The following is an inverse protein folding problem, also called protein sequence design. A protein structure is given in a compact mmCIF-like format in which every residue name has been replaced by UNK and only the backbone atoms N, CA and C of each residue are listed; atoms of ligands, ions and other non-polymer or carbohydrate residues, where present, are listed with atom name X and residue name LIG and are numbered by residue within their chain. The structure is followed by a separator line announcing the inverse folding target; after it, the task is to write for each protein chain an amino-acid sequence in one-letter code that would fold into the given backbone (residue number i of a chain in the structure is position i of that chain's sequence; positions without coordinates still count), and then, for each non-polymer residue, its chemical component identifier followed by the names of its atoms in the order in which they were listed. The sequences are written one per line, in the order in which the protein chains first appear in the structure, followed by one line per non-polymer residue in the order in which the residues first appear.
data_IF_957410116556
#
_entry.id   IF_957410116556
#
_cell.length_a   1.000
_cell.length_b   1.000
_cell.length_c   1.000
_cell.angle_alpha   90.00
_cell.angle_beta   90.00
_cell.angle_gamma   90.00
#
_symmetry.space_group_name_H-M   'P 1'
#
loop_
_entity.id
_entity.type
_entity.pdbx_description
1 polymer ?
#
# COMPACT_ATOMS: atom_id res chain seq x y z
N UNK A 1 6.17 3.10 -5.21
CA UNK A 1 6.30 2.06 -4.39
C UNK A 1 5.21 1.31 -4.45
N UNK A 2 3.89 1.04 -4.26
CA UNK A 2 2.70 1.08 -4.04
C UNK A 2 2.23 0.19 -5.37
N UNK A 3 2.71 0.71 -6.92
CA UNK A 3 2.68 -0.19 -7.90
C UNK A 3 3.13 -0.97 -8.08
N UNK A 4 4.29 -1.06 -7.72
CA UNK A 4 5.42 -2.15 -7.68
C UNK A 4 4.75 -3.35 -6.76
N UNK A 5 4.35 -3.33 -5.78
CA UNK A 5 3.85 -4.45 -4.54
C UNK A 5 2.40 -4.52 -5.33
N UNK A 6 1.92 -3.64 -5.87
CA UNK A 6 0.61 -4.75 -6.15
C UNK A 6 0.71 -5.56 -7.60
N UNK A 7 1.81 -4.96 -8.82
CA UNK A 7 2.19 -5.72 -9.72
C UNK A 7 2.42 -7.35 -9.38
N UNK A 8 3.55 -7.23 -8.30
CA UNK A 8 4.59 -8.51 -7.46
C UNK A 8 3.40 -9.49 -6.86
N UNK A 9 2.13 -8.70 -7.03
CA UNK A 9 0.65 -9.99 -6.12
C UNK A 9 0.16 -10.29 -7.46
N UNK A 10 0.31 -9.61 -8.65
CA UNK A 10 -0.49 -10.20 -10.46
C UNK A 10 -2.13 -9.68 -10.09
N UNK A 11 -2.00 -8.58 -9.08
CA UNK A 11 -3.31 -7.62 -9.43
C UNK A 11 -3.51 -6.11 -10.21
N UNK A 12 -4.53 -6.50 -10.98
CA UNK A 12 -4.82 -5.17 -11.53
C UNK A 12 -4.69 -3.61 -10.72
N UNK A 13 -5.48 -2.58 -11.07
CA UNK A 13 -5.77 -1.55 -10.18
C UNK A 13 -7.38 -1.90 -9.42
N UNK A 14 -7.97 -2.36 -10.71
CA UNK A 14 -9.66 -2.79 -10.21
C UNK A 14 -9.90 -3.83 -9.08
N UNK A 15 -8.76 -4.70 -9.07
CA UNK A 15 -8.64 -5.92 -8.36
C UNK A 15 -8.26 -5.31 -6.60
N UNK A 16 -7.17 -4.64 -6.55
CA UNK A 16 -6.94 -3.85 -5.43
C UNK A 16 -7.60 -3.26 -5.44
N UNK A 17 -8.39 -2.16 -5.55
CA UNK A 17 -9.35 -0.89 -5.60
C UNK A 17 -10.46 -1.82 -4.80
N UNK A 18 -10.99 -2.98 -5.44
CA UNK A 18 -12.02 -3.49 -4.89
C UNK A 18 -11.88 -4.48 -3.64
N UNK A 19 -10.54 -5.62 -3.20
CA UNK A 19 -10.34 -5.68 -2.48
C UNK A 19 -9.92 -4.77 -0.92
N UNK A 20 -9.55 -3.62 -1.15
CA UNK A 20 -9.20 -2.85 0.11
C UNK A 20 -10.51 -1.79 0.13
N UNK A 21 -11.62 -1.85 -0.87
CA UNK A 21 -13.00 -1.25 -0.57
C UNK A 21 -12.85 0.26 -1.29
N UNK A 22 -12.14 0.48 -1.94
CA UNK A 22 -11.91 2.10 -2.56
C UNK A 22 -12.36 2.00 -4.52
N UNK A 23 -12.48 3.16 -4.63
CA UNK A 23 -12.48 3.11 -6.05
C UNK A 23 -10.91 2.92 -6.84
N UNK A 24 -11.12 2.86 -8.29
CA UNK A 24 -9.91 2.21 -8.91
C UNK A 24 -8.98 3.51 -9.05
N UNK A 25 -10.08 4.74 -9.77
CA UNK A 25 -9.55 6.39 -9.58
C UNK A 25 -8.76 6.61 -8.41
N UNK A 26 -9.14 6.56 -7.13
CA UNK A 26 -8.60 6.77 -6.14
C UNK A 26 -7.14 6.39 -5.66
N UNK A 27 -7.30 4.79 -6.23
CA UNK A 27 -5.98 3.79 -6.04
C UNK A 27 -5.09 4.20 -7.43
N UNK A 28 -5.83 4.79 -8.31
CA UNK A 28 -4.85 5.25 -9.35
C UNK A 28 -3.91 6.69 -9.35
N UNK A 29 -4.97 7.31 -7.74
CA UNK A 29 -3.91 8.62 -7.30
C UNK A 29 -2.77 8.34 -6.29
N UNK A 30 -3.00 7.23 -5.21
CA UNK A 30 -2.58 6.48 -4.74
C UNK A 30 -1.04 5.90 -5.46
N UNK A 31 -1.54 5.22 -6.54
CA UNK A 31 -0.05 4.85 -7.35
C UNK A 31 1.03 5.70 -8.02
N UNK A 32 0.57 6.89 -7.93
CA UNK A 32 1.09 8.09 -8.41
C UNK A 32 1.27 9.11 -7.95
N UNK A 33 1.43 9.55 -6.82
CA UNK A 33 1.50 10.50 -5.49
C UNK A 33 2.08 11.79 -5.96
N UNK A 34 1.52 12.46 -6.92
CA UNK A 34 2.37 13.59 -7.63
C UNK A 34 1.78 14.81 -6.40
N UNK A 35 0.43 14.35 -5.82
CA UNK A 35 -0.50 15.08 -5.18
C UNK A 35 -0.63 14.61 -3.63
N UNK A 36 -0.09 15.86 -3.10
CA UNK A 36 -0.02 15.66 -1.38
C UNK A 36 -1.33 15.82 -0.75
N UNK A 37 -2.33 15.88 -1.37
CA UNK A 37 -3.90 16.13 -1.28
C UNK A 37 -4.85 14.93 -0.82
N UNK A 38 -3.87 13.32 -1.00
CA UNK A 38 -5.13 12.49 -0.85
C UNK A 38 -5.04 11.97 0.32
N UNK A 39 -6.23 12.21 1.03
CA UNK A 39 -6.46 11.72 2.18
C UNK A 39 -6.04 10.23 2.44
N UNK A 40 -5.38 10.00 3.14
CA UNK A 40 -4.40 8.58 3.76
C UNK A 40 -5.16 8.35 5.23
N UNK A 41 -6.00 7.37 5.17
CA UNK A 41 -6.69 7.29 6.73
C UNK A 41 -6.01 5.87 7.10
N UNK A 42 -5.78 5.51 8.50
CA UNK A 42 -5.52 4.14 8.86
C UNK A 42 -5.87 3.04 8.58
N UNK A 43 -7.48 3.08 8.45
CA UNK A 43 -8.11 1.87 7.58
C UNK A 43 -7.60 1.70 6.34
N UNK A 44 -7.68 2.77 5.43
CA UNK A 44 -7.13 2.35 4.11
C UNK A 44 -5.66 1.57 4.03
N UNK A 45 -5.05 2.04 5.42
CA UNK A 45 -3.48 1.55 5.41
C UNK A 45 -3.63 0.46 5.76
N UNK A 46 -4.32 -0.23 6.47
CA UNK A 46 -4.65 -1.47 7.49
C UNK A 46 -5.17 -2.31 6.23
N UNK A 47 -5.77 -2.08 5.52
CA UNK A 47 -6.46 -2.84 4.60
C UNK A 47 -5.60 -3.15 3.13
N UNK A 48 -4.75 -1.83 2.72
CA UNK A 48 -3.51 -2.50 2.17
C UNK A 48 -2.03 -2.96 2.34
N UNK A 49 -1.98 -3.12 3.69
CA UNK A 49 -1.26 -4.11 4.23
C UNK A 49 -1.38 -5.31 4.06
N UNK A 50 -2.77 -5.85 4.38
CA UNK A 50 -3.19 -7.05 4.78
C UNK A 50 -3.26 -7.79 3.03
N UNK A 51 -3.90 -7.00 2.14
CA UNK A 51 -3.83 -7.46 0.83
C UNK A 51 -2.59 -7.03 -0.35
N UNK A 52 -1.30 -6.71 0.38
CA UNK A 52 -0.32 -6.40 -0.15
C UNK A 52 0.60 -7.35 0.82
N UNK A 53 0.33 -8.03 1.74
CA UNK A 53 1.19 -8.72 2.56
C UNK A 53 2.36 -7.78 2.76
N UNK A 54 2.40 -6.87 3.37
CA UNK A 54 3.50 -6.13 3.75
C UNK A 54 3.42 -5.14 5.25
N UNK A 55 3.91 -4.46 5.77
CA UNK A 55 4.26 -3.61 7.05
C UNK A 55 3.18 -2.57 6.56
N UNK A 56 2.46 -2.16 7.72
CA UNK A 56 1.73 -1.22 7.63
C UNK A 56 2.54 0.17 8.06
N UNK A 57 3.60 0.35 8.32
CA UNK A 57 4.85 1.00 9.49
C UNK A 57 5.25 1.48 7.46
N UNK A 58 5.61 0.79 6.46
CA UNK A 58 6.14 1.06 5.21
C UNK A 58 5.14 2.24 4.57
N UNK A 59 4.17 1.69 4.69
CA UNK A 59 2.93 2.37 4.09
C UNK A 59 2.65 4.01 4.06
N UNK A 60 2.88 3.87 5.64
CA UNK A 60 2.61 5.18 6.61
C UNK A 60 4.05 5.72 5.88
N UNK A 61 5.24 5.33 5.98
CA UNK A 61 6.01 6.21 5.46
C UNK A 61 6.38 6.68 4.05
N UNK A 62 6.28 5.52 3.40
CA UNK A 62 5.87 5.75 1.59
C UNK A 62 4.75 7.35 1.68
N UNK A 63 3.55 7.21 2.11
CA UNK A 63 2.80 7.81 1.98
C UNK A 63 3.02 9.34 3.08
N UNK A 64 3.52 9.19 4.00
CA UNK A 64 4.26 10.67 4.61
C UNK A 64 5.30 11.15 4.52
N UNK A 65 6.29 10.15 4.14
CA UNK A 65 7.45 10.92 3.79
C UNK A 65 8.40 10.28 2.49
N UNK A 66 7.87 10.69 1.50
CA UNK A 66 8.23 10.44 -0.10
C UNK A 66 9.48 10.39 -0.40
N UNK A 67 10.38 11.08 -0.05
CA UNK A 67 11.89 11.67 -0.21
C UNK A 67 13.05 10.75 0.60
N UNK A 68 12.34 9.58 1.62
CA UNK A 68 13.19 8.58 2.41
C UNK A 68 13.66 7.24 1.46
N UNK A 69 14.79 7.41 1.15
CA UNK A 69 15.90 6.35 0.60
C UNK A 69 15.12 4.95 1.35
N UNK A 70 14.47 4.18 1.53
CA UNK A 70 13.67 3.15 2.13
C UNK A 70 14.72 1.85 2.00
N UNK A 71 15.50 1.08 2.42
CA UNK A 71 15.83 0.12 1.83
C UNK A 71 15.05 -1.39 1.99
N UNK A 72 14.91 -1.46 0.86
CA UNK A 72 13.93 -2.51 0.57
C UNK A 72 14.02 -4.17 0.91
N UNK A 73 15.43 -4.51 1.60
CA UNK A 73 15.90 -5.82 1.38
C UNK A 73 15.19 -6.39 2.79
N UNK A 74 14.37 -5.82 3.79
CA UNK A 74 13.93 -6.20 5.01
C UNK A 74 12.51 -6.64 5.06
N UNK A 75 12.00 -6.48 4.54
CA UNK A 75 10.62 -6.29 4.05
C UNK A 75 9.55 -7.89 3.34
N UNK A 76 10.61 -8.80 3.51
CA UNK A 76 9.74 -10.03 3.68
C UNK A 76 9.69 -10.74 4.83
N UNK A 77 10.28 -9.99 5.85
CA UNK A 77 9.94 -10.41 7.47
C UNK A 77 8.63 -10.51 7.91
N UNK A 78 8.40 -10.92 7.74
CA UNK A 78 7.21 -11.75 8.16
C UNK A 78 5.64 -12.20 8.24
N UNK A 79 5.98 -13.94 8.28
CA UNK A 79 4.52 -14.56 8.08
C UNK A 79 3.76 -14.27 9.39
N UNK A 80 3.23 -13.01 10.16
CA UNK A 80 2.55 -12.89 10.97
C UNK A 80 1.09 -12.89 10.83
N UNK A 81 0.66 -14.01 10.75
CA UNK A 81 -0.71 -14.42 10.44
C UNK A 81 -1.58 -13.47 12.06
N UNK A 82 -1.77 -12.66 11.94
CA UNK A 82 -2.93 -11.95 12.50
C UNK A 82 -4.25 -12.54 12.99
N UNK A 83 -4.16 -13.60 14.15
CA UNK A 83 -5.12 -14.28 14.78
C UNK A 83 -5.82 -13.24 15.43
N UNK A 84 -6.83 -13.15 15.76
CA UNK A 84 -7.53 -12.51 16.17
C UNK A 84 -7.85 -12.89 17.85
#
# INVERSE_FOLDING_TARGET
MLKKLRLSRKLSQSELAARVGISQSYLSKLENLQERSTMINTLLVKNLSEVLNVSPILLLIYFYSPHTKINLKCLNCSKNKFIL
#
